data_IF_155530748164
#
_entry.id   IF_155530748164
#
_cell.length_a   1.000
_cell.length_b   1.000
_cell.length_c   1.000
_cell.angle_alpha   90.00
_cell.angle_beta   90.00
_cell.angle_gamma   90.00
#
_symmetry.space_group_name_H-M   'P 1'
#
loop_
_entity.id
_entity.type
_entity.pdbx_description
1 polymer ?
#
# COMPACT_ATOMS: atom_id res chain seq x y z
N UNK A 1 -20.64 -13.50 14.88
CA UNK A 1 -19.56 -13.67 13.80
C UNK A 1 -20.56 -13.19 12.82
N UNK A 2 -20.04 -12.14 11.96
CA UNK A 2 -20.67 -11.68 10.97
C UNK A 2 -20.38 -12.81 9.42
N UNK A 3 -21.51 -13.08 9.14
CA UNK A 3 -21.29 -13.86 7.79
C UNK A 3 -20.64 -12.69 6.64
N UNK A 4 -19.64 -13.19 5.62
CA UNK A 4 -19.00 -12.45 4.90
C UNK A 4 -19.85 -12.59 3.86
N UNK A 5 -20.75 -11.70 3.17
CA UNK A 5 -21.36 -11.98 1.59
C UNK A 5 -20.80 -11.55 0.44
N UNK A 6 -20.27 -12.59 -0.36
CA UNK A 6 -19.38 -12.52 -1.60
C UNK A 6 -19.93 -11.21 -2.40
N UNK A 7 -19.31 -10.54 -2.73
CA UNK A 7 -19.10 -9.58 -3.73
C UNK A 7 -19.77 -10.23 -5.46
N UNK A 8 -20.12 -11.40 -5.69
CA UNK A 8 -20.29 -12.55 -6.60
C UNK A 8 -21.77 -11.95 -6.94
N UNK A 9 -22.34 -11.86 -5.96
CA UNK A 9 -24.11 -11.70 -5.98
C UNK A 9 -25.07 -10.37 -6.40
N UNK A 10 -23.90 -9.54 -6.41
CA UNK A 10 -24.46 -8.54 -7.06
C UNK A 10 -24.00 -8.11 -9.09
N UNK A 11 -24.02 -9.09 -9.47
CA UNK A 11 -24.37 -9.38 -11.12
C UNK A 11 -25.74 -9.39 -11.55
N UNK A 12 -26.84 -8.84 -11.80
CA UNK A 12 -28.24 -9.19 -12.10
C UNK A 12 -28.19 -10.26 -13.36
N UNK A 13 -28.98 -11.46 -12.86
CA UNK A 13 -29.38 -12.22 -13.60
C UNK A 13 -30.20 -11.91 -14.40
N UNK A 14 -29.53 -12.21 -16.13
CA UNK A 14 -30.22 -11.90 -17.29
C UNK A 14 -30.79 -12.81 -17.91
N UNK A 15 -32.12 -13.03 -17.03
CA UNK A 15 -32.78 -13.60 -18.08
C UNK A 15 -33.14 -12.98 -18.96
N UNK A 16 -33.45 -13.78 -20.18
CA UNK A 16 -33.75 -13.30 -21.52
C UNK A 16 -34.93 -13.30 -21.63
N UNK A 17 -36.02 -12.26 -21.77
CA UNK A 17 -37.09 -11.62 -21.72
C UNK A 17 -37.98 -12.07 -23.07
N UNK A 18 -38.61 -13.43 -23.22
CA UNK A 18 -38.99 -13.82 -24.44
C UNK A 18 -40.28 -13.47 -24.29
N UNK A 19 -41.17 -12.19 -23.82
CA UNK A 19 -42.20 -12.15 -23.73
C UNK A 19 -42.82 -10.54 -23.38
N UNK A 20 -42.35 -9.71 -23.99
CA UNK A 20 -42.31 -8.21 -24.00
C UNK A 20 -41.90 -7.51 -25.71
N UNK A 21 -43.28 -7.38 -26.15
CA UNK A 21 -43.35 -6.15 -27.47
C UNK A 21 -43.40 -5.27 -27.01
N UNK A 22 -42.65 -4.96 -25.90
CA UNK A 22 -42.27 -2.89 -26.00
C UNK A 22 -41.52 -2.75 -27.14
N UNK A 23 -41.77 -1.96 -27.69
CA UNK A 23 -40.99 -0.52 -28.63
C UNK A 23 -39.91 0.52 -27.62
N UNK A 24 -39.45 -0.01 -26.96
CA UNK A 24 -38.37 0.47 -26.03
C UNK A 24 -37.06 0.17 -26.88
N UNK A 25 -36.48 1.19 -27.39
CA UNK A 25 -34.94 1.22 -27.94
C UNK A 25 -33.99 1.35 -26.71
N UNK A 26 -33.74 -0.34 -26.46
CA UNK A 26 -32.68 -0.25 -25.49
C UNK A 26 -31.80 0.20 -25.98
N UNK A 27 -31.00 1.02 -26.19
CA UNK A 27 -29.80 1.46 -25.97
C UNK A 27 -28.63 0.76 -25.26
N UNK A 28 -28.29 -0.03 -25.61
CA UNK A 28 -27.19 -1.44 -25.07
C UNK A 28 -25.79 -0.62 -24.88
N UNK A 29 -24.96 -0.60 -23.96
CA UNK A 29 -23.75 0.32 -23.76
C UNK A 29 -23.01 -0.16 -23.96
N UNK A 30 -22.57 -0.72 -25.59
CA UNK A 30 -21.60 -0.91 -25.87
C UNK A 30 -21.73 -0.30 -27.42
N UNK A 31 -21.92 0.63 -27.77
CA UNK A 31 -21.47 1.84 -29.55
C UNK A 31 -20.12 1.52 -28.97
N UNK A 32 -19.38 0.44 -29.87
CA UNK A 32 -18.21 1.29 -30.59
C UNK A 32 -18.50 2.22 -31.77
N UNK A 33 -18.86 3.34 -30.75
CA UNK A 33 -18.88 4.67 -32.00
C UNK A 33 -18.05 5.72 -31.40
N UNK A 34 -17.09 4.92 -31.18
CA UNK A 34 -16.08 6.44 -32.11
C UNK A 34 -17.12 7.43 -32.71
N UNK A 35 -17.69 8.25 -31.73
CA UNK A 35 -18.43 9.23 -33.05
C UNK A 35 -17.14 10.06 -33.43
N UNK A 36 -16.46 9.57 -34.56
CA UNK A 36 -16.43 11.04 -35.09
C UNK A 36 -16.93 12.01 -35.46
N UNK A 37 -16.53 12.97 -34.23
CA UNK A 37 -17.04 13.88 -34.13
C UNK A 37 -17.23 14.18 -35.37
N UNK A 38 -18.44 14.93 -36.06
CA UNK A 38 -18.65 15.78 -36.91
C UNK A 38 -18.51 17.17 -36.85
N UNK A 39 -17.67 17.38 -35.55
CA UNK A 39 -17.43 18.53 -34.94
C UNK A 39 -16.44 19.55 -35.55
N UNK A 40 -16.86 20.54 -36.30
CA UNK A 40 -15.87 21.42 -36.99
C UNK A 40 -14.53 21.32 -35.79
N UNK A 41 -12.83 21.48 -36.14
CA UNK A 41 -11.81 21.66 -35.38
C UNK A 41 -12.20 22.46 -34.31
N UNK A 42 -12.83 23.76 -34.12
CA UNK A 42 -13.10 24.47 -33.25
C UNK A 42 -13.81 23.33 -31.71
N UNK A 43 -14.87 22.61 -32.28
CA UNK A 43 -15.56 22.06 -31.52
C UNK A 43 -14.80 20.93 -30.57
N UNK A 44 -13.95 20.42 -31.43
CA UNK A 44 -13.04 19.59 -30.34
C UNK A 44 -11.77 20.12 -29.45
N UNK A 45 -11.33 21.74 -30.01
CA UNK A 45 -10.73 22.11 -29.38
C UNK A 45 -11.32 22.60 -28.54
N UNK A 46 -12.88 22.73 -28.29
CA UNK A 46 -13.23 23.38 -27.52
C UNK A 46 -13.36 22.14 -26.05
N UNK A 47 -14.29 20.79 -26.35
CA UNK A 47 -14.11 19.89 -25.40
C UNK A 47 -12.75 19.29 -24.64
N UNK A 48 -11.97 19.69 -25.43
CA UNK A 48 -10.26 19.56 -25.05
C UNK A 48 -9.86 20.33 -23.71
N UNK A 49 -10.31 21.68 -24.18
CA UNK A 49 -10.19 23.45 -23.13
C UNK A 49 -10.83 22.71 -21.99
N UNK A 50 -12.57 22.42 -22.52
CA UNK A 50 -13.17 22.21 -21.04
C UNK A 50 -12.55 20.53 -20.25
N UNK A 51 -12.31 19.84 -20.49
CA UNK A 51 -11.47 18.54 -20.23
C UNK A 51 -10.31 18.60 -19.46
N UNK A 52 -9.93 19.80 -19.79
CA UNK A 52 -8.24 20.45 -19.16
C UNK A 52 -8.61 21.07 -17.89
N UNK A 53 -9.73 21.88 -18.12
CA UNK A 53 -9.86 23.22 -17.27
C UNK A 53 -10.96 22.11 -15.96
N UNK A 54 -11.40 20.93 -15.99
CA UNK A 54 -12.24 20.33 -15.42
C UNK A 54 -11.00 19.38 -14.40
N UNK A 55 -9.97 19.04 -15.01
CA UNK A 55 -8.74 18.49 -14.43
C UNK A 55 -7.67 19.24 -13.71
N UNK A 56 -7.70 20.79 -14.18
CA UNK A 56 -7.05 21.57 -12.97
C UNK A 56 -7.64 21.46 -11.95
N UNK A 57 -9.06 21.36 -11.88
CA UNK A 57 -9.92 21.77 -10.85
C UNK A 57 -9.48 20.65 -9.77
N UNK A 58 -9.97 19.33 -10.25
CA UNK A 58 -9.34 18.23 -9.77
C UNK A 58 -8.29 17.82 -9.36
N UNK A 59 -7.01 18.51 -10.02
CA UNK A 59 -5.73 18.67 -9.30
C UNK A 59 -6.14 19.54 -7.85
N UNK A 60 -5.11 18.71 -6.51
CA UNK A 60 -5.01 19.05 -5.55
C UNK A 60 -3.62 19.34 -5.43
N UNK A 61 -3.80 20.87 -5.40
CA UNK A 61 -2.32 21.67 -5.32
C UNK A 61 -1.60 22.15 -3.99
N UNK A 62 -3.00 21.80 -2.83
CA UNK A 62 -2.53 22.08 -1.34
C UNK A 62 -1.78 20.72 -1.26
N UNK A 63 -2.35 19.42 -1.59
CA UNK A 63 -1.73 18.24 -1.36
C UNK A 63 -0.20 17.93 -1.64
N UNK A 64 0.05 18.03 -2.71
CA UNK A 64 0.90 18.34 -3.33
C UNK A 64 2.08 19.59 -2.78
N UNK A 65 1.59 20.17 -2.35
CA UNK A 65 2.80 21.01 -1.46
C UNK A 65 2.83 20.16 -0.20
N UNK A 66 2.27 19.54 0.32
CA UNK A 66 2.00 18.84 1.91
C UNK A 66 3.19 18.08 1.51
N UNK A 67 2.97 16.90 0.31
CA UNK A 67 3.77 16.28 0.41
C UNK A 67 5.85 16.57 0.05
N UNK A 68 6.30 15.99 1.39
CA UNK A 68 7.78 16.25 1.30
C UNK A 68 8.42 15.24 0.26
N UNK A 69 8.74 15.86 -0.53
CA UNK A 69 9.64 14.63 -1.34
C UNK A 69 11.43 14.86 -1.08
N UNK A 70 12.03 14.09 -0.23
CA UNK A 70 13.37 14.13 0.24
C UNK A 70 14.38 14.41 -1.48
N UNK A 71 15.00 14.86 -1.15
CA UNK A 71 16.02 15.72 -2.12
C UNK A 71 16.99 14.38 -1.87
N UNK A 72 17.89 13.76 -3.21
CA UNK A 72 18.74 13.01 -3.67
C UNK A 72 19.75 12.89 -2.24
N UNK A 73 20.16 14.01 -1.62
CA UNK A 73 21.33 14.81 -0.75
C UNK A 73 20.71 14.18 0.68
N UNK A 74 19.12 14.25 1.16
CA UNK A 74 18.67 14.07 2.31
C UNK A 74 18.01 12.84 2.35
N UNK A 75 18.23 12.07 0.93
CA UNK A 75 17.78 10.68 1.01
C UNK A 75 19.52 10.18 1.86
N UNK A 76 20.08 10.21 1.27
CA UNK A 76 21.78 9.47 1.51
C UNK A 76 21.78 10.06 2.42
N UNK A 77 21.65 10.69 3.29
CA UNK A 77 21.50 11.41 4.93
C UNK A 77 21.09 10.80 5.80
N UNK A 78 19.66 10.53 5.15
CA UNK A 78 18.98 9.61 5.88
C UNK A 78 18.85 8.36 6.43
N UNK A 79 19.52 7.44 5.16
CA UNK A 79 20.16 6.45 4.82
C UNK A 79 21.64 6.00 5.62
N UNK A 80 22.71 7.14 5.76
CA UNK A 80 23.68 7.09 6.55
C UNK A 80 23.57 7.15 8.32
N UNK A 81 22.30 7.53 8.41
CA UNK A 81 21.82 7.88 10.10
C UNK A 81 21.61 6.78 10.33
N UNK A 82 20.47 5.98 9.72
CA UNK A 82 19.93 4.96 9.24
C UNK A 82 20.56 3.64 10.23
N UNK A 83 22.01 3.42 8.65
CA UNK A 83 22.82 2.58 9.32
C UNK A 83 23.37 2.75 10.77
N UNK A 84 23.98 3.71 10.74
CA UNK A 84 24.96 4.01 11.97
C UNK A 84 24.06 3.88 13.19
N UNK A 85 22.63 4.05 13.49
CA UNK A 85 22.08 3.41 14.45
C UNK A 85 22.47 1.84 14.40
N UNK A 86 21.58 1.62 13.38
CA UNK A 86 21.62 -0.14 13.08
C UNK A 86 22.96 -0.95 13.46
N UNK A 87 23.94 0.11 13.81
CA UNK A 87 25.53 -0.50 14.14
C UNK A 87 25.54 0.08 15.18
N UNK A 88 25.39 1.13 15.95
CA UNK A 88 25.72 0.89 17.24
C UNK A 88 24.24 0.13 18.03
N UNK A 89 23.14 -0.05 17.59
CA UNK A 89 22.12 -1.06 18.39
C UNK A 89 22.87 -2.47 18.12
N UNK A 90 23.38 -2.99 16.84
CA UNK A 90 23.85 -4.24 16.65
C UNK A 90 25.02 -4.37 17.86
N UNK A 91 26.00 -3.28 17.83
CA UNK A 91 27.47 -2.71 18.87
C UNK A 91 27.21 -3.75 20.14
N UNK A 92 25.24 -3.01 20.84
CA UNK A 92 24.83 -3.07 21.89
C UNK A 92 24.83 -4.04 22.18
N UNK A 93 23.85 -5.14 21.57
CA UNK A 93 23.44 -6.27 21.51
C UNK A 93 24.51 -6.87 21.70
N UNK A 94 25.84 -6.63 20.87
CA UNK A 94 26.86 -7.72 20.92
C UNK A 94 28.17 -7.32 22.70
N UNK A 95 27.94 -6.17 22.75
CA UNK A 95 29.28 -5.92 23.89
C UNK A 95 28.21 -6.02 25.19
N UNK A 96 26.63 -6.46 25.55
CA UNK A 96 25.91 -6.33 26.44
C UNK A 96 27.01 -7.65 26.89
N UNK A 97 27.08 -8.12 28.56
CA UNK A 97 27.80 -9.22 28.69
C UNK A 97 28.91 -9.73 27.89
N UNK A 98 29.69 -8.58 27.33
CA UNK A 98 30.89 -9.15 26.79
C UNK A 98 32.39 -9.15 27.94
N UNK A 99 32.20 -8.69 29.14
CA UNK A 99 32.82 -8.00 30.04
C UNK A 99 32.87 -9.25 31.19
N UNK A 100 34.18 -9.51 31.33
CA UNK A 100 34.48 -10.94 32.04
C UNK A 100 33.75 -10.63 33.58
N UNK A 101 32.93 -11.11 33.99
CA UNK A 101 32.55 -11.54 35.61
C UNK A 101 33.44 -12.04 36.07
N UNK A 102 34.05 -11.67 36.92
CA UNK A 102 34.91 -12.64 38.37
C UNK A 102 34.14 -13.45 39.03
N UNK A 103 33.17 -14.77 38.86
CA UNK A 103 32.59 -15.05 39.20
C UNK A 103 33.63 -16.19 40.50
N UNK A 104 32.85 -16.48 41.71
CA UNK A 104 34.16 -17.05 42.68
C UNK A 104 33.86 -18.50 42.14
N UNK A 105 34.61 -18.86 42.20
CA UNK A 105 34.89 -20.95 41.32
C UNK A 105 34.24 -21.56 42.13
N UNK A 106 33.12 -22.38 41.94
CA UNK A 106 32.02 -23.11 42.17
C UNK A 106 32.78 -24.41 42.66
N UNK A 107 33.00 -24.15 44.07
CA UNK A 107 33.68 -25.51 44.81
C UNK A 107 32.85 -26.36 44.81
N UNK A 108 32.76 -27.76 43.52
CA UNK A 108 32.08 -28.74 43.87
C UNK A 108 32.43 -29.74 44.61
N UNK A 109 31.69 -29.80 46.35
CA UNK A 109 32.04 -30.59 46.85
C UNK A 109 31.39 -31.97 46.51
N UNK A 110 32.50 -33.08 45.38
CA UNK A 110 32.06 -34.17 44.76
C UNK A 110 31.12 -35.22 45.72
N UNK A 111 31.43 -35.27 47.16
CA UNK A 111 30.87 -36.21 48.51
C UNK A 111 29.76 -35.73 48.62
N UNK A 112 28.77 -34.61 47.89
CA UNK A 112 27.49 -34.14 48.34
C UNK A 112 26.50 -34.45 47.17
N UNK A 113 26.74 -34.86 46.03
CA UNK A 113 26.39 -35.09 44.78
C UNK A 113 25.85 -36.51 44.68
N UNK A 114 26.71 -37.36 45.43
CA UNK A 114 26.46 -39.02 45.38
C UNK A 114 25.57 -39.19 45.87
N UNK A 115 25.15 -38.58 47.31
CA UNK A 115 24.40 -38.54 48.25
C UNK A 115 22.46 -38.37 47.72
N UNK A 116 22.93 -37.05 46.90
CA UNK A 116 21.46 -37.03 46.11
C UNK A 116 20.87 -37.67 44.92
N UNK A 117 21.63 -38.95 45.00
CA UNK A 117 21.64 -39.01 43.48
C UNK A 117 21.33 -40.66 43.84
N UNK A 118 21.30 -41.11 45.11
CA UNK A 118 20.91 -42.51 45.84
C UNK A 118 19.63 -42.27 46.51
#
# INVERSE_FOLDING_TARGET
MMLRRSLDSQRPIMAPSLASQRNSKRYSTISNQTTSSTMTGDSRMAEIKELSAGLARLENKRLSQQRFVPTPEKSESLSKLALGAKVERALGRRMSSQDAVMRKPVVLDEKNMIKSAS
#
